data_IF_817656686552
#
_entry.id   IF_817656686552
#
_cell.length_a   1.000
_cell.length_b   1.000
_cell.length_c   1.000
_cell.angle_alpha   90.00
_cell.angle_beta   90.00
_cell.angle_gamma   90.00
#
_symmetry.space_group_name_H-M   'P 1'
#
loop_
_entity.id
_entity.type
_entity.pdbx_description
1 polymer ?
#
# COMPACT_ATOMS: atom_id res chain seq x y z
N UNK A 1 -21.16 -1.63 11.31
CA UNK A 1 -21.10 -2.87 10.55
C UNK A 1 -20.20 -2.63 8.85
N UNK A 2 -20.32 -2.94 8.19
CA UNK A 2 -19.27 -2.30 6.88
C UNK A 2 -20.13 -2.37 5.80
N UNK A 3 -20.15 -0.99 5.07
CA UNK A 3 -20.94 -0.85 3.83
C UNK A 3 -20.17 -1.35 2.36
N UNK A 4 -20.74 -2.14 1.77
CA UNK A 4 -20.06 -2.19 0.63
C UNK A 4 -21.02 -1.58 -0.80
N UNK A 5 -19.69 -0.97 -1.59
CA UNK A 5 -20.29 -0.46 -2.74
C UNK A 5 -21.15 -1.34 -3.62
N UNK A 6 -22.49 -0.98 -4.36
CA UNK A 6 -23.14 -1.69 -5.35
C UNK A 6 -21.61 -2.80 -6.49
N UNK A 7 -20.79 -2.65 -6.85
CA UNK A 7 -20.25 -2.91 -7.73
C UNK A 7 -19.33 -4.47 -7.07
N UNK A 8 -18.64 -3.88 -5.79
CA UNK A 8 -18.17 -4.98 -4.85
C UNK A 8 -19.45 -5.76 -4.46
N UNK A 9 -20.46 -5.58 -4.25
CA UNK A 9 -21.22 -6.60 -3.76
C UNK A 9 -21.99 -7.79 -4.92
N UNK A 10 -22.23 -7.09 -6.03
CA UNK A 10 -22.17 -7.74 -7.22
C UNK A 10 -20.70 -8.74 -7.27
N UNK A 11 -19.96 -8.20 -7.27
CA UNK A 11 -18.51 -8.99 -7.28
C UNK A 11 -18.20 -9.86 -6.27
N UNK A 12 -18.80 -9.78 -4.74
CA UNK A 12 -18.53 -10.66 -3.67
C UNK A 12 -19.93 -12.21 -4.40
N UNK A 13 -21.21 -11.52 -4.74
CA UNK A 13 -21.93 -12.61 -4.95
C UNK A 13 -21.35 -13.70 -6.38
N UNK A 14 -20.95 -12.86 -7.37
CA UNK A 14 -20.47 -13.43 -8.68
C UNK A 14 -19.28 -14.14 -8.55
N UNK A 15 -18.38 -14.21 -7.40
CA UNK A 15 -16.91 -14.73 -7.12
C UNK A 15 -16.26 -14.06 -8.30
N UNK A 16 -16.44 -12.92 -8.26
CA UNK A 16 -15.68 -11.74 -9.50
C UNK A 16 -14.26 -11.48 -8.38
N UNK A 17 -13.25 -11.21 -9.63
CA UNK A 17 -11.85 -10.61 -8.75
C UNK A 17 -12.02 -9.04 -8.39
N UNK A 18 -11.67 -9.34 -7.12
CA UNK A 18 -11.77 -7.89 -6.46
C UNK A 18 -10.43 -7.52 -5.78
N UNK A 19 -9.88 -6.16 -6.14
CA UNK A 19 -8.44 -5.47 -5.89
C UNK A 19 -9.02 -4.58 -4.70
N UNK A 20 -8.41 -5.09 -3.31
CA UNK A 20 -8.38 -3.93 -2.42
C UNK A 20 -7.52 -3.17 -3.09
N UNK A 21 -8.22 -0.90 -2.78
CA UNK A 21 -7.31 -0.18 -2.78
C UNK A 21 -7.09 0.18 -1.37
N UNK A 22 -6.01 1.04 -0.72
CA UNK A 22 -5.96 2.31 0.31
C UNK A 22 -5.96 3.39 -0.17
N UNK A 23 -6.81 4.37 0.93
CA UNK A 23 -7.21 5.38 0.95
C UNK A 23 -6.76 6.62 1.65
N UNK A 24 -5.18 6.15 2.33
CA UNK A 24 -3.77 7.18 2.54
C UNK A 24 -3.50 7.75 1.54
N UNK A 25 -3.34 6.61 1.11
CA UNK A 25 -2.72 7.56 -0.33
C UNK A 25 -3.12 8.68 -1.32
N UNK A 26 -4.75 8.90 -1.11
CA UNK A 26 -5.60 9.29 -1.31
C UNK A 26 -5.74 10.88 -0.85
N UNK A 27 -5.94 10.57 0.94
CA UNK A 27 -6.22 11.38 1.80
C UNK A 27 -5.00 12.23 2.23
N UNK A 28 -3.69 12.10 1.80
CA UNK A 28 -2.21 12.30 2.93
C UNK A 28 -1.33 11.89 2.20
N UNK A 29 -1.69 11.34 0.45
CA UNK A 29 0.01 10.95 0.29
C UNK A 29 0.03 11.48 -1.43
N UNK A 30 -1.16 12.32 -2.08
CA UNK A 30 -0.61 13.02 -2.97
C UNK A 30 -1.57 14.23 -2.91
N UNK A 31 -1.14 15.24 -3.84
CA UNK A 31 -1.24 16.92 -3.36
C UNK A 31 -3.03 16.73 -4.20
N UNK A 32 -3.75 17.94 -3.84
CA UNK A 32 -4.79 18.19 -4.62
C UNK A 32 -4.68 18.79 -5.50
N UNK A 33 -5.13 19.12 -6.71
CA UNK A 33 -6.49 17.91 -7.26
C UNK A 33 -5.75 16.55 -7.28
N UNK A 34 -4.72 16.56 -8.10
CA UNK A 34 -4.10 14.94 -8.57
C UNK A 34 -4.49 14.26 -7.79
N UNK A 35 -4.52 13.82 -6.51
CA UNK A 35 -4.85 12.86 -5.62
C UNK A 35 -6.43 12.23 -5.81
N UNK A 36 -7.48 12.90 -6.55
CA UNK A 36 -8.55 12.17 -7.05
C UNK A 36 -8.01 12.01 -8.22
N UNK A 37 -7.70 12.71 -9.57
CA UNK A 37 -7.60 11.95 -10.68
C UNK A 37 -7.17 10.87 -10.73
N UNK A 38 -5.80 10.63 -9.79
CA UNK A 38 -5.24 9.89 -9.87
C UNK A 38 -5.90 8.06 -9.17
N UNK A 39 -6.70 8.53 -8.55
CA UNK A 39 -7.79 7.51 -7.62
C UNK A 39 -8.91 7.00 -8.40
N UNK A 40 -9.37 7.70 -9.37
CA UNK A 40 -10.35 7.41 -10.39
C UNK A 40 -9.80 6.61 -11.35
N UNK A 41 -8.11 7.12 -11.74
CA UNK A 41 -7.72 6.20 -12.81
C UNK A 41 -7.07 5.23 -12.30
N UNK A 42 -6.72 4.80 -11.47
CA UNK A 42 -5.95 3.48 -10.75
C UNK A 42 -7.31 2.39 -10.20
N UNK A 43 -8.52 3.38 -9.91
CA UNK A 43 -9.95 2.18 -10.20
C UNK A 43 -10.19 2.17 -11.37
N UNK A 44 -10.15 2.87 -12.52
CA UNK A 44 -10.32 2.25 -13.90
C UNK A 44 -9.33 1.33 -14.61
N UNK A 45 -7.62 1.01 -14.02
CA UNK A 45 -6.82 0.24 -14.31
C UNK A 45 -7.47 -1.15 -13.84
N UNK A 46 -7.52 -1.42 -12.74
CA UNK A 46 -8.06 -2.17 -12.81
C UNK A 46 -9.10 -3.08 -13.04
N UNK A 47 -10.33 -1.85 -13.21
CA UNK A 47 -11.82 -2.41 -13.94
C UNK A 47 -10.83 -2.98 -15.60
N UNK A 48 -10.31 -2.29 -15.79
CA UNK A 48 -9.89 -2.87 -17.34
C UNK A 48 -8.76 -3.73 -17.83
N UNK A 49 -8.34 -4.37 -16.14
CA UNK A 49 -7.42 -5.94 -16.23
C UNK A 49 -8.56 -6.94 -15.47
N UNK A 50 -9.72 -6.70 -15.62
CA UNK A 50 -10.67 -7.53 -15.16
C UNK A 50 -10.67 -8.19 -13.35
N UNK A 51 -10.60 -7.32 -12.99
CA UNK A 51 -11.03 -7.27 -11.50
C UNK A 51 -12.34 -5.92 -11.00
N UNK A 52 -12.84 -6.12 -10.04
CA UNK A 52 -13.45 -4.44 -9.37
C UNK A 52 -12.47 -3.96 -8.47
N UNK A 53 -12.59 -2.38 -8.55
CA UNK A 53 -11.79 -1.80 -7.56
C UNK A 53 -12.52 -1.67 -6.35
N UNK A 54 -11.71 -1.67 -5.16
CA UNK A 54 -12.47 -1.73 -3.91
C UNK A 54 -11.46 -0.96 -2.79
N UNK A 55 -11.69 0.60 -3.07
CA UNK A 55 -11.41 1.34 -2.32
C UNK A 55 -11.83 1.10 -1.15
N UNK A 56 -11.02 1.71 0.12
CA UNK A 56 -11.87 1.14 1.66
C UNK A 56 -11.26 2.40 1.98
N UNK A 57 -12.35 2.91 3.06
CA UNK A 57 -12.12 3.76 4.11
C UNK A 57 -13.10 3.97 5.03
N UNK A 58 -13.07 4.78 6.11
CA UNK A 58 -13.84 5.02 6.91
C UNK A 58 -14.77 6.11 6.57
N UNK A 59 -16.01 6.65 6.89
CA UNK A 59 -16.68 7.15 6.66
C UNK A 59 -18.00 7.43 7.56
N UNK A 60 -17.83 8.48 8.71
CA UNK A 60 -18.85 9.11 9.64
C UNK A 60 -18.50 7.78 10.81
N UNK A 61 -17.66 7.22 11.01
CA UNK A 61 -17.23 5.96 11.80
C UNK A 61 -17.76 4.63 11.16
N UNK A 62 -17.86 4.55 9.73
CA UNK A 62 -18.61 3.14 9.20
C UNK A 62 -17.59 2.71 8.34
N UNK A 63 -17.34 1.81 8.33
CA UNK A 63 -16.50 0.92 7.12
C UNK A 63 -16.93 0.80 6.10
N UNK A 64 -16.37 1.83 5.11
CA UNK A 64 -16.84 1.09 3.38
C UNK A 64 -15.79 0.74 2.28
N UNK A 65 -16.41 -0.43 1.94
CA UNK A 65 -15.69 -1.20 1.06
C UNK A 65 -15.88 -0.96 -0.05
N UNK A 66 -14.82 -0.62 -1.50
CA UNK A 66 -15.42 0.24 -2.09
C UNK A 66 -15.88 1.88 -2.18
N UNK A 67 -16.00 2.80 -3.12
CA UNK A 67 -16.11 3.94 -2.33
C UNK A 67 -16.94 4.56 -3.94
N UNK A 68 -18.58 4.81 -3.38
CA UNK A 68 -19.34 5.76 -4.23
C UNK A 68 -18.73 6.90 -5.01
N UNK A 69 -18.38 7.49 -5.99
CA UNK A 69 -18.34 8.63 -6.86
C UNK A 69 -18.25 9.58 -5.52
N UNK A 70 -19.47 9.84 -5.10
CA UNK A 70 -19.25 10.86 -3.70
C UNK A 70 -18.49 10.62 -2.55
N UNK A 71 -18.26 9.66 -2.16
CA UNK A 71 -17.39 9.37 -1.27
C UNK A 71 -15.91 9.05 -1.43
N UNK A 72 -15.84 8.75 -2.46
CA UNK A 72 -14.49 8.57 -3.26
C UNK A 72 -13.82 10.51 -3.08
N UNK A 73 -15.19 11.35 -3.54
CA UNK A 73 -14.70 12.78 -3.73
C UNK A 73 -14.31 13.48 -2.19
N UNK A 74 -15.31 13.05 -1.23
CA UNK A 74 -14.94 13.21 0.02
C UNK A 74 -13.87 12.92 0.98
N UNK A 75 -13.47 11.52 0.62
CA UNK A 75 -12.18 11.20 1.12
C UNK A 75 -10.75 11.90 0.33
N UNK A 76 -11.10 12.58 -0.69
CA UNK A 76 -10.09 13.04 -1.62
C UNK A 76 -9.70 14.99 -1.01
N UNK A 77 -11.19 15.60 -0.85
CA UNK A 77 -10.93 16.93 -0.47
C UNK A 77 -11.27 17.22 0.92
N UNK A 78 -12.08 16.22 1.68
CA UNK A 78 -12.08 16.67 3.17
C UNK A 78 -10.92 16.66 3.57
N UNK A 79 -10.73 17.77 4.25
CA UNK A 79 -8.94 17.89 4.82
C UNK A 79 -8.97 17.12 6.74
N UNK A 80 -9.99 17.68 7.15
CA UNK A 80 -10.46 16.65 8.80
C UNK A 80 -10.32 15.14 8.37
N UNK A 81 -9.97 14.27 7.31
CA UNK A 81 -10.16 12.96 7.23
C UNK A 81 -9.21 12.29 7.87
N UNK A 82 -8.88 11.88 8.81
CA UNK A 82 -8.30 11.47 9.98
C UNK A 82 -7.34 9.75 8.95
N UNK A 83 -6.12 9.85 9.64
CA UNK A 83 -5.24 8.23 9.27
C UNK A 83 -5.70 7.40 10.08
N UNK A 84 -6.16 6.09 10.16
CA UNK A 84 -6.38 5.48 10.68
C UNK A 84 -5.81 4.14 10.27
N UNK A 85 -5.17 3.07 11.31
CA UNK A 85 -4.45 2.21 11.67
C UNK A 85 -5.37 1.18 11.81
N UNK A 86 -4.82 -0.20 11.84
CA UNK A 86 -6.00 -0.99 12.73
C UNK A 86 -6.42 -0.78 14.41
N UNK A 87 -5.40 0.30 14.94
CA UNK A 87 -5.75 0.60 16.23
C UNK A 87 -6.22 1.73 16.60
N UNK A 88 -6.66 1.98 15.46
CA UNK A 88 -7.76 3.30 15.58
C UNK A 88 -9.06 3.36 14.99
N UNK A 89 -9.44 1.78 14.57
CA UNK A 89 -10.61 1.62 13.75
C UNK A 89 -11.44 1.68 14.68
N UNK A 90 -11.37 0.97 15.81
CA UNK A 90 -12.70 0.65 17.08
C UNK A 90 -12.58 2.24 17.44
N UNK A 91 -11.92 2.69 17.42
CA UNK A 91 -11.97 4.41 17.79
C UNK A 91 -12.71 5.25 17.56
N UNK A 92 -12.56 5.13 16.32
CA UNK A 92 -12.91 6.38 14.99
C UNK A 92 -13.88 5.52 14.74
N UNK A 93 -14.77 4.65 14.42
CA UNK A 93 -15.95 3.74 14.68
C UNK A 93 -16.87 4.40 15.84
N UNK A 94 -16.41 4.11 17.42
CA UNK A 94 -17.14 4.71 18.04
C UNK A 94 -17.48 6.27 17.96
N UNK A 95 -16.29 6.93 17.72
CA UNK A 95 -16.22 8.57 17.96
C UNK A 95 -16.74 9.10 16.44
N UNK A 96 -17.90 8.39 15.34
CA UNK A 96 -17.96 8.68 14.42
C UNK A 96 -17.04 9.41 13.29
N UNK A 97 -15.59 9.43 13.56
CA UNK A 97 -14.48 9.63 12.66
C UNK A 97 -14.57 9.76 11.51
N UNK A 98 -14.54 10.04 10.31
CA UNK A 98 -13.73 9.70 9.20
C UNK A 98 -12.42 9.67 8.69
N UNK A 99 -12.39 8.78 7.98
CA UNK A 99 -10.54 8.26 7.94
C UNK A 99 -9.99 7.50 6.91
N UNK A 100 -9.05 7.87 6.26
CA UNK A 100 -8.49 7.14 5.23
C UNK A 100 -7.26 5.96 5.73
N UNK A 101 -7.72 4.64 5.33
CA UNK A 101 -7.24 3.38 5.79
C UNK A 101 -5.80 3.38 5.40
N UNK A 102 -4.96 3.16 6.54
CA UNK A 102 -3.61 2.57 5.98
C UNK A 102 -3.22 1.68 5.64
N UNK A 103 -1.91 0.90 4.90
CA UNK A 103 -1.95 -0.72 4.19
C UNK A 103 -2.31 -1.82 5.58
N UNK A 104 -1.87 -1.67 7.09
CA UNK A 104 -2.64 -2.34 8.33
C UNK A 104 -3.76 -2.55 7.90
N UNK A 105 -4.71 -1.46 7.91
CA UNK A 105 -6.26 -1.24 8.33
C UNK A 105 -6.56 -1.64 6.92
N UNK A 106 -6.27 -1.57 5.56
CA UNK A 106 -7.03 -2.05 4.20
C UNK A 106 -7.00 -3.56 4.21
N UNK A 107 -5.68 -3.91 4.25
CA UNK A 107 -5.32 -5.62 4.80
C UNK A 107 -6.15 -6.38 5.50
N UNK A 108 -6.77 -5.79 6.42
CA UNK A 108 -7.14 -6.73 7.92
C UNK A 108 -8.94 -6.33 7.33
N UNK A 109 -9.15 -5.17 6.83
CA UNK A 109 -10.71 -4.72 6.48
C UNK A 109 -10.96 -5.72 4.69
N UNK A 110 -9.93 -5.58 3.90
CA UNK A 110 -10.11 -6.32 2.83
C UNK A 110 -10.29 -8.07 3.19
N UNK A 111 -9.51 -8.25 3.58
CA UNK A 111 -9.23 -9.84 4.59
C UNK A 111 -10.58 -10.38 4.66
N UNK A 112 -10.84 -9.42 6.18
CA UNK A 112 -12.26 -9.85 6.67
C UNK A 112 -13.54 -9.59 5.88
N UNK A 113 -13.31 -8.97 4.87
CA UNK A 113 -14.19 -8.87 3.83
C UNK A 113 -14.72 -9.96 2.56
N UNK A 114 -13.53 -11.02 2.77
CA UNK A 114 -12.87 -12.12 1.94
C UNK A 114 -12.20 -11.77 0.47
N UNK A 115 -11.79 -10.24 0.74
CA UNK A 115 -10.85 -9.62 -0.55
C UNK A 115 -9.16 -10.59 -0.34
N UNK A 116 -8.53 -11.15 -1.22
CA UNK A 116 -7.73 -11.59 -1.04
C UNK A 116 -6.03 -10.83 -1.91
N UNK A 117 -6.77 -9.67 -2.32
CA UNK A 117 -5.74 -9.27 -3.57
C UNK A 117 -5.59 -7.17 -2.92
N UNK A 118 -4.50 -7.32 -2.45
CA UNK A 118 -4.34 -5.25 -2.42
C UNK A 118 -3.55 -4.91 -3.13
N UNK A 119 -3.66 -4.08 -3.71
CA UNK A 119 -2.38 -2.71 -4.27
C UNK A 119 -2.19 -1.61 -3.74
N UNK A 120 -1.11 -1.30 -3.37
CA UNK A 120 -0.60 -0.13 -2.70
C UNK A 120 0.55 0.26 -2.99
N UNK A 121 1.24 1.72 -3.09
CA UNK A 121 2.47 2.11 -3.73
C UNK A 121 3.21 1.55 -2.85
N UNK A 122 3.53 1.69 -1.48
CA UNK A 122 4.94 0.65 -0.95
C UNK A 122 4.50 0.69 1.04
N UNK A 123 5.08 -0.52 1.57
CA UNK A 123 4.48 -1.21 2.71
C UNK A 123 5.68 0.26 3.87
N UNK A 124 5.12 0.46 4.48
CA UNK A 124 5.52 0.76 5.79
C UNK A 124 6.60 -0.28 6.71
N UNK A 125 7.43 -0.03 7.47
CA UNK A 125 8.35 -0.70 7.93
C UNK A 125 9.18 -0.15 9.34
N UNK A 126 10.44 -0.70 9.34
CA UNK A 126 11.04 -0.19 10.04
C UNK A 126 11.75 1.48 10.28
N UNK A 127 11.42 2.51 10.96
CA UNK A 127 11.94 3.67 10.77
C UNK A 127 13.50 4.21 11.17
N UNK A 128 13.83 4.63 9.94
CA UNK A 128 15.55 4.95 10.60
C UNK A 128 15.51 5.56 12.19
N UNK A 129 16.52 5.10 13.07
CA UNK A 129 16.51 4.74 14.48
C UNK A 129 15.72 4.67 15.50
N UNK A 130 15.33 3.54 14.93
CA UNK A 130 14.13 2.47 15.68
C UNK A 130 14.44 1.74 16.78
N UNK A 131 16.30 1.62 16.60
CA UNK A 131 17.08 0.70 17.52
C UNK A 131 16.71 1.84 18.74
N UNK A 132 16.44 2.82 18.78
CA UNK A 132 16.02 4.03 19.75
C UNK A 132 14.71 4.13 20.46
N UNK A 133 14.22 4.32 19.19
CA UNK A 133 12.60 4.76 19.44
C UNK A 133 11.58 3.40 19.18
N UNK A 134 12.26 2.45 19.03
CA UNK A 134 11.19 1.05 18.47
C UNK A 134 10.12 1.69 17.69
N UNK A 135 10.07 2.62 16.78
CA UNK A 135 9.01 3.24 15.64
C UNK A 135 9.48 2.60 14.42
N UNK A 136 7.85 1.19 14.28
CA UNK A 136 8.22 0.21 13.43
C UNK A 136 6.78 0.65 13.02
N UNK A 137 6.35 0.29 11.82
CA UNK A 137 4.61 0.15 11.30
C UNK A 137 3.99 -0.83 11.64
N UNK A 138 2.69 -0.87 12.27
CA UNK A 138 1.45 -1.84 12.11
C UNK A 138 1.79 -2.51 11.18
N UNK A 139 1.80 -2.03 9.90
CA UNK A 139 1.73 -2.89 8.28
C UNK A 139 2.41 -4.15 8.96
N UNK A 140 3.68 -4.02 9.30
CA UNK A 140 4.45 -5.01 9.55
C UNK A 140 3.60 -6.73 10.22
N UNK A 141 3.25 -6.22 11.73
CA UNK A 141 2.05 -7.05 12.04
C UNK A 141 1.06 -7.40 11.76
N UNK A 142 0.51 -6.31 10.91
CA UNK A 142 -1.04 -6.95 10.00
C UNK A 142 -0.84 -7.89 8.94
N UNK A 143 0.08 -7.36 8.30
CA UNK A 143 0.70 -8.40 6.71
C UNK A 143 1.13 -9.79 7.67
N UNK A 144 1.47 -9.91 8.81
CA UNK A 144 2.42 -10.85 9.27
C UNK A 144 0.99 -11.94 9.73
N UNK A 145 -0.22 -11.25 10.12
CA UNK A 145 -1.46 -11.86 10.71
C UNK A 145 -2.49 -12.04 9.66
N UNK A 146 -2.76 -11.97 8.49
CA UNK A 146 -3.34 -11.06 7.58
C UNK A 146 -2.99 -12.19 6.20
N UNK A 147 -3.79 -13.28 5.87
CA UNK A 147 -4.20 -13.65 4.25
C UNK A 147 -4.28 -12.71 3.47
N UNK A 148 -3.69 -11.98 2.61
CA UNK A 148 -3.92 -11.60 1.90
C UNK A 148 -2.39 -11.06 1.01
N UNK A 149 -2.87 -11.45 -0.58
CA UNK A 149 -1.69 -10.64 -1.54
C UNK A 149 -1.39 -9.72 -1.62
N UNK A 150 -0.07 -8.88 -1.29
CA UNK A 150 0.03 -7.43 -1.28
C UNK A 150 1.09 -7.10 -2.68
N UNK A 151 0.24 -6.17 -3.34
CA UNK A 151 1.38 -5.98 -4.93
C UNK A 151 1.55 -4.60 -4.07
N UNK A 152 3.09 -3.97 -4.26
CA UNK A 152 3.58 -2.83 -3.69
C UNK A 152 5.08 -2.55 -4.53
N UNK A 153 5.35 -1.60 -4.78
CA UNK A 153 6.85 -1.22 -5.15
C UNK A 153 8.13 -1.17 -3.80
N UNK A 154 7.53 -2.29 -3.12
CA UNK A 154 8.62 -2.44 -2.12
C UNK A 154 8.25 -1.56 -0.46
N UNK A 155 9.27 -1.37 0.10
CA UNK A 155 9.09 -0.45 1.65
C UNK A 155 9.23 0.89 1.26
N UNK A 156 8.70 1.33 2.03
CA UNK A 156 8.70 3.60 1.32
C UNK A 156 10.41 3.95 1.70
N UNK A 157 10.93 4.13 0.47
CA UNK A 157 12.40 4.80 0.70
C UNK A 157 12.85 5.65 1.94
N UNK A 158 12.20 5.90 2.88
CA UNK A 158 12.19 6.87 3.85
C UNK A 158 12.48 5.75 5.00
N UNK A 159 12.24 4.87 4.78
CA UNK A 159 12.66 3.88 6.12
C UNK A 159 13.83 2.64 5.95
N UNK A 160 14.19 2.11 7.30
CA UNK A 160 15.03 1.26 6.80
C UNK A 160 14.63 -0.12 6.34
N UNK A 161 15.76 -0.54 5.09
CA UNK A 161 14.97 -1.03 4.55
C UNK A 161 15.52 -2.58 4.62
N UNK A 162 16.84 -2.12 5.28
CA UNK A 162 17.74 -3.50 5.39
C UNK A 162 16.35 -4.00 6.88
N UNK A 163 16.55 -3.10 8.33
CA UNK A 163 16.12 -3.56 9.06
C UNK A 163 14.63 -4.41 8.63
N UNK A 164 13.89 -3.63 7.68
CA UNK A 164 12.68 -4.41 7.51
C UNK A 164 12.23 -5.08 6.96
N UNK A 165 13.24 -5.86 5.95
CA UNK A 165 13.67 -7.21 5.40
C UNK A 165 13.71 -7.66 6.23
N UNK A 166 14.48 -7.88 7.56
CA UNK A 166 14.71 -8.90 8.27
C UNK A 166 13.83 -8.90 9.33
N UNK A 167 12.44 -7.80 9.85
CA UNK A 167 11.13 -8.10 10.21
C UNK A 167 10.86 -8.74 9.62
N UNK A 168 10.68 -8.52 8.13
CA UNK A 168 9.77 -9.85 7.52
C UNK A 168 9.63 -11.06 7.52
N UNK A 169 11.58 -11.23 7.50
CA UNK A 169 12.04 -12.64 7.77
C UNK A 169 11.43 -13.28 8.80
N UNK A 170 11.29 -12.17 10.01
CA UNK A 170 11.15 -12.52 11.28
C UNK A 170 10.00 -13.25 11.59
N UNK A 171 8.76 -12.24 11.23
CA UNK A 171 7.35 -12.89 10.81
C UNK A 171 7.03 -13.63 10.10
N UNK A 172 8.29 -14.46 8.98
CA UNK A 172 7.73 -15.65 8.56
C UNK A 172 6.79 -15.14 7.20
N UNK A 173 6.49 -13.85 6.47
CA UNK A 173 6.22 -13.08 5.79
C UNK A 173 6.94 -13.19 4.24
N UNK A 174 6.48 -14.21 3.41
CA UNK A 174 7.03 -14.59 1.91
C UNK A 174 6.99 -13.65 1.05
N UNK A 175 8.08 -13.10 0.39
CA UNK A 175 8.47 -12.31 -0.80
C UNK A 175 8.92 -12.39 -1.73
N UNK A 176 8.31 -12.09 -2.85
CA UNK A 176 9.03 -12.44 -3.84
C UNK A 176 8.85 -11.30 -5.13
N UNK A 177 10.04 -10.96 -5.86
CA UNK A 177 9.92 -10.11 -6.79
C UNK A 177 9.38 -10.37 -7.98
N UNK A 178 8.80 -9.66 -8.73
CA UNK A 178 8.45 -9.85 -10.10
C UNK A 178 8.77 -9.29 -11.14
N UNK A 179 9.67 -9.93 -11.56
CA UNK A 179 10.54 -9.98 -12.86
C UNK A 179 12.33 -9.24 -12.13
N UNK A 180 12.45 -9.10 -11.48
CA UNK A 180 13.32 -8.78 -9.96
C UNK A 180 13.86 -9.86 -9.29
N UNK A 181 15.30 -9.52 -9.11
CA UNK A 181 16.34 -10.32 -8.10
C UNK A 181 16.64 -9.23 -6.99
N UNK A 182 15.85 -8.00 -7.01
CA UNK A 182 16.18 -7.14 -5.92
C UNK A 182 15.50 -6.38 -6.07
N UNK A 183 15.20 -5.89 -4.34
CA UNK A 183 14.02 -5.35 -3.65
C UNK A 183 14.17 -3.99 -4.13
N UNK A 184 12.97 -3.83 -4.63
CA UNK A 184 12.76 -2.12 -4.87
C UNK A 184 12.60 -1.14 -3.91
N UNK A 185 12.95 0.06 -4.04
CA UNK A 185 13.49 1.19 -3.02
C UNK A 185 12.19 1.96 -3.32
N UNK A 186 11.23 1.75 -3.66
CA UNK A 186 9.67 2.82 -3.66
C UNK A 186 10.30 3.61 -5.17
N UNK A 187 10.78 4.70 -4.60
CA UNK A 187 11.33 5.83 -5.70
C UNK A 187 12.38 4.88 -6.83
N UNK A 188 13.07 3.92 -6.54
CA UNK A 188 14.40 3.30 -7.04
C UNK A 188 13.81 2.14 -7.38
N UNK A 189 14.28 1.24 -8.88
CA UNK A 189 13.77 0.29 -9.18
C UNK A 189 14.69 -1.03 -7.60
N UNK A 190 15.95 -0.99 -7.43
CA UNK A 190 16.85 -1.10 -6.83
C UNK A 190 17.41 -0.50 -5.14
N UNK A 191 16.99 -1.38 -4.36
CA UNK A 191 17.43 -0.75 -3.11
C UNK A 191 18.42 -0.83 -2.35
N UNK A 192 19.26 -1.67 -2.88
CA UNK A 192 20.87 -2.08 -2.78
C UNK A 192 20.84 -3.46 -2.28
N UNK A 193 19.18 -4.28 -1.91
CA UNK A 193 19.39 -5.44 -1.40
C UNK A 193 18.90 -6.51 -2.25
N UNK A 194 19.41 -7.71 -1.89
CA UNK A 194 18.96 -9.05 -3.34
C UNK A 194 17.57 -9.10 -2.48
N UNK A 195 16.85 -10.11 -3.37
CA UNK A 195 15.57 -11.29 -2.96
C UNK A 195 16.00 -12.51 -3.81
N UNK A 196 15.48 -13.36 -2.78
CA UNK A 196 15.53 -14.83 -2.80
C UNK A 196 15.04 -15.49 -3.82
N UNK A 197 13.67 -14.81 -4.21
CA UNK A 197 12.72 -15.47 -5.05
C UNK A 197 12.63 -14.70 -6.00
N UNK A 198 12.42 -14.74 -7.18
CA UNK A 198 12.05 -14.16 -8.08
C UNK A 198 11.05 -15.08 -9.23
N UNK A 199 9.78 -14.45 -9.25
CA UNK A 199 8.95 -15.04 -10.69
C UNK A 199 8.64 -13.91 -12.10
N UNK A 200 8.56 -14.39 -13.03
CA UNK A 200 8.87 -13.90 -14.31
C UNK A 200 7.05 -14.06 -14.84
N UNK A 201 6.43 -14.55 -14.33
CA UNK A 201 5.19 -14.08 -14.69
C UNK A 201 4.01 -14.37 -13.82
N UNK A 202 2.87 -13.94 -14.25
CA UNK A 202 1.40 -13.72 -13.25
C UNK A 202 1.07 -15.34 -12.73
N UNK A 203 1.34 -16.08 -13.47
CA UNK A 203 1.06 -17.79 -13.66
C UNK A 203 2.03 -18.23 -12.35
N UNK A 204 3.29 -18.36 -12.52
CA UNK A 204 3.74 -18.45 -11.45
C UNK A 204 3.74 -17.81 -9.92
N UNK A 205 2.86 -16.92 -9.76
CA UNK A 205 2.36 -16.02 -8.56
C UNK A 205 1.03 -16.97 -8.46
N UNK A 206 0.24 -17.14 -9.35
CA UNK A 206 -1.01 -18.08 -9.22
C UNK A 206 -1.04 -19.62 -8.32
N UNK A 207 0.39 -20.09 -9.07
CA UNK A 207 0.62 -21.07 -8.87
C UNK A 207 1.40 -21.45 -7.35
N UNK A 208 2.33 -19.94 -7.06
CA UNK A 208 2.56 -20.03 -5.58
C UNK A 208 1.47 -19.75 -4.72
N UNK A 209 0.54 -18.99 -4.61
CA UNK A 209 -1.18 -19.06 -4.14
C UNK A 209 -1.62 -20.07 -4.24
N UNK A 210 -1.34 -21.59 -5.10
CA UNK A 210 -2.24 -22.44 -4.62
C UNK A 210 -1.28 -23.41 -4.12
N UNK A 211 -0.40 -23.29 -4.10
CA UNK A 211 0.51 -24.08 -2.87
C UNK A 211 0.71 -23.43 -1.49
N UNK A 212 0.81 -22.47 -1.59
CA UNK A 212 0.36 -22.49 -0.59
C UNK A 212 -0.79 -22.47 0.84
N UNK A 213 -1.85 -22.34 -0.36
CA UNK A 213 -3.00 -22.68 0.25
C UNK A 213 -2.86 -24.65 0.47
N UNK A 214 -2.69 -25.34 -0.37
CA UNK A 214 -2.38 -26.53 -0.09
C UNK A 214 -1.68 -27.17 1.10
N UNK A 215 -0.62 -26.37 1.08
CA UNK A 215 0.76 -26.39 2.22
C UNK A 215 -0.25 -25.51 3.77
N UNK A 216 -1.21 -25.02 3.79
CA UNK A 216 -1.66 -24.08 4.84
C UNK A 216 -0.98 -23.56 5.32
N UNK A 217 -0.02 -22.62 4.33
CA UNK A 217 0.96 -21.69 5.06
C UNK A 217 0.77 -20.16 4.14
N UNK A 218 -0.72 -20.13 4.33
CA UNK A 218 -1.53 -18.50 3.85
C UNK A 218 -2.10 -18.01 4.83
N UNK A 219 -2.15 -18.04 6.72
CA UNK A 219 -2.19 -17.70 7.05
C UNK A 219 -1.54 -15.92 7.39
N UNK A 220 -0.48 -15.75 6.76
CA UNK A 220 -0.09 -14.83 6.41
C UNK A 220 0.28 -13.90 5.15
N UNK A 221 0.45 -12.47 4.95
CA UNK A 221 0.54 -12.10 3.22
C UNK A 221 1.35 -12.87 2.80
N UNK A 222 1.28 -12.40 1.35
CA UNK A 222 2.31 -13.00 0.27
C UNK A 222 2.84 -11.23 0.00
N UNK A 223 3.82 -11.10 -0.45
CA UNK A 223 4.38 -9.42 -0.84
C UNK A 223 4.98 -10.06 -2.16
N UNK A 224 4.40 -9.33 -3.20
CA UNK A 224 4.75 -8.96 -4.71
C UNK A 224 5.25 -7.77 -4.78
N UNK A 225 7.11 -7.99 -4.82
CA UNK A 225 7.35 -6.29 -4.89
C UNK A 225 7.49 -6.29 -6.41
N UNK A 226 7.29 -5.55 -6.73
CA UNK A 226 7.28 -4.76 -8.61
C UNK A 226 7.61 -3.67 -8.83
N UNK A 227 8.63 -3.58 -8.84
CA UNK A 227 9.63 -2.28 -9.19
C UNK A 227 9.21 -1.28 -10.29
N UNK A 228 9.02 0.04 -10.18
CA UNK A 228 9.12 0.98 -10.86
C UNK A 228 9.68 1.10 -12.45
N UNK A 229 8.68 1.05 -13.40
CA UNK A 229 9.38 1.32 -14.35
C UNK A 229 10.56 2.12 -14.62
N UNK A 230 10.38 3.55 -14.62
CA UNK A 230 11.13 4.42 -14.35
C UNK A 230 11.71 5.67 -12.87
N UNK A 231 12.91 4.78 -12.56
CA UNK A 231 13.16 5.20 -11.04
C UNK A 231 13.74 6.84 -11.23
N UNK A 232 13.68 7.59 -9.83
CA UNK A 232 14.36 8.39 -9.85
C UNK A 232 15.60 8.77 -10.12
N UNK A 233 16.31 9.64 -9.99
CA UNK A 233 17.85 9.98 -10.16
C UNK A 233 18.34 9.57 -8.73
N UNK A 234 19.18 8.88 -8.45
CA UNK A 234 19.49 7.53 -7.21
C UNK A 234 20.43 8.79 -6.19
N UNK A 235 21.22 9.87 -7.28
CA UNK A 235 21.98 10.82 -6.53
C UNK A 235 20.80 11.83 -5.93
N UNK A 236 19.95 12.34 -6.39
CA UNK A 236 19.07 13.43 -5.96
C UNK A 236 17.92 12.52 -5.47
N UNK A 237 17.53 11.65 -5.25
CA UNK A 237 16.76 11.05 -4.02
C UNK A 237 17.69 10.84 -3.03
N UNK A 238 18.42 10.17 -2.91
CA UNK A 238 19.65 10.23 -1.63
C UNK A 238 19.95 11.64 -1.18
N UNK A 239 19.80 12.38 -1.76
CA UNK A 239 20.25 14.00 -1.22
C UNK A 239 18.78 14.24 -0.69
N UNK A 240 18.09 14.63 -1.22
CA UNK A 240 16.30 14.77 -0.86
C UNK A 240 15.86 13.85 0.33
N UNK A 241 16.32 12.59 0.77
CA UNK A 241 16.31 11.78 2.01
C UNK A 241 17.13 12.38 3.25
N UNK A 242 18.21 12.69 2.82
CA UNK A 242 19.23 13.08 3.98
C UNK A 242 18.26 14.89 3.99
N UNK A 243 18.31 15.63 3.76
CA UNK A 243 17.84 17.13 3.57
C UNK A 243 16.16 16.63 4.50
N UNK A 244 15.61 15.34 3.89
CA UNK A 244 14.02 15.47 4.42
C UNK A 244 14.29 15.31 6.29
N UNK A 245 15.67 13.88 6.38
CA UNK A 245 15.49 13.49 7.71
C UNK A 245 15.95 14.35 8.43
N UNK A 246 17.18 15.55 8.17
CA UNK A 246 17.17 16.51 8.59
C UNK A 246 16.41 17.67 9.36
N UNK A 247 15.77 17.77 8.07
CA UNK A 247 14.65 18.81 8.46
C UNK A 247 13.20 17.97 9.42
N UNK A 248 12.98 16.98 9.10
CA UNK A 248 11.78 16.17 10.48
C UNK A 248 12.17 15.85 11.77
N UNK A 249 14.20 16.14 12.03
CA UNK A 249 14.45 15.72 12.99
C UNK A 249 14.20 17.50 13.61
N UNK A 250 14.79 18.44 12.86
CA UNK A 250 14.43 20.19 13.54
C UNK A 250 13.55 20.12 14.01
N UNK A 251 12.48 19.56 13.42
CA UNK A 251 10.94 19.87 13.43
C UNK A 251 10.54 18.74 14.37
N UNK A 252 11.09 18.51 14.62
CA UNK A 252 10.71 17.03 16.28
C UNK A 252 9.47 16.41 15.63
N UNK A 253 9.46 15.83 14.54
CA UNK A 253 8.73 14.89 13.67
C UNK A 253 9.05 13.77 13.66
N UNK A 254 7.63 12.83 14.50
CA UNK A 254 7.95 11.34 14.92
C UNK A 254 6.75 10.98 14.42
N UNK A 255 7.27 9.46 14.78
CA UNK A 255 5.58 8.53 14.68
C UNK A 255 4.93 8.61 13.34
N UNK A 256 3.34 8.66 13.52
CA UNK A 256 2.74 8.72 11.98
C UNK A 256 3.11 9.96 11.28
N UNK A 257 3.27 10.91 11.68
CA UNK A 257 3.37 12.39 11.18
C UNK A 257 5.09 12.37 10.21
N UNK A 258 5.82 11.41 10.30
CA UNK A 258 7.31 11.36 9.41
C UNK A 258 6.86 10.49 8.12
N UNK A 259 6.47 10.15 7.72
CA UNK A 259 5.85 9.74 6.49
C UNK A 259 5.17 10.23 4.89
N UNK A 260 4.13 11.40 5.99
CA UNK A 260 3.17 12.48 5.66
C UNK A 260 4.51 13.63 5.35
N UNK A 261 4.94 13.80 6.50
CA UNK A 261 5.82 14.76 6.34
C UNK A 261 6.90 14.64 5.00
N UNK A 262 7.63 13.47 5.11
CA UNK A 262 9.00 12.93 4.21
C UNK A 262 7.86 13.12 2.78
N UNK A 263 6.88 12.39 2.42
CA UNK A 263 6.62 12.16 0.86
C UNK A 263 6.43 13.83 0.75
N UNK A 264 5.75 15.00 1.52
CA UNK A 264 5.24 15.68 1.02
C UNK A 264 7.05 17.04 0.78
N UNK A 265 7.78 16.72 1.69
CA UNK A 265 9.31 17.33 1.05
C UNK A 265 9.63 16.67 0.08
N UNK A 266 9.73 15.54 -0.52
CA UNK A 266 10.19 14.66 -1.70
C UNK A 266 9.05 15.82 -2.99
N UNK A 267 7.91 15.52 -3.02
CA UNK A 267 7.15 16.13 -3.55
C UNK A 267 7.55 18.13 -3.75
N UNK A 268 7.12 18.26 -2.65
CA UNK A 268 7.96 20.11 -3.18
C UNK A 268 9.36 20.35 -3.39
N UNK A 269 10.25 19.25 -3.36
CA UNK A 269 11.56 19.60 -4.04
C UNK A 269 12.24 18.93 -4.61
N UNK A 270 11.32 17.60 -5.29
CA UNK A 270 11.96 16.97 -6.21
C UNK A 270 11.21 17.88 -7.65
N UNK A 271 10.96 19.26 -7.90
CA UNK A 271 10.80 19.14 -8.95
C UNK A 271 9.47 18.19 -9.95
N UNK A 272 8.56 17.64 -9.12
CA UNK A 272 7.52 16.72 -9.19
C UNK A 272 8.15 15.12 -9.37
N UNK A 273 8.99 15.22 -9.92
CA UNK A 273 9.89 14.10 -10.06
C UNK A 273 9.33 12.63 -8.86
N UNK A 274 9.07 13.03 -8.02
CA UNK A 274 9.16 11.88 -6.84
C UNK A 274 7.41 11.89 -6.81
N UNK A 275 6.38 13.28 -7.42
CA UNK A 275 4.97 12.82 -7.45
C UNK A 275 4.76 12.12 -8.79
N UNK A 276 5.53 11.99 -9.98
CA UNK A 276 5.46 11.53 -11.01
C UNK A 276 5.96 10.13 -10.86
N UNK A 277 6.37 9.62 -10.56
CA UNK A 277 7.06 8.57 -9.83
C UNK A 277 6.09 7.74 -8.60
N UNK A 278 5.67 8.24 -7.62
CA UNK A 278 4.42 7.75 -6.97
C UNK A 278 3.07 7.40 -7.93
N UNK A 279 3.04 8.09 -8.80
CA UNK A 279 1.39 8.03 -9.75
C UNK A 279 2.10 6.61 -10.28
N UNK A 280 2.86 6.66 -10.88
CA UNK A 280 3.42 5.36 -11.61
C UNK A 280 3.50 4.08 -10.84
N UNK A 281 3.97 3.86 -10.10
CA UNK A 281 3.50 3.06 -8.79
C UNK A 281 2.44 2.30 -8.53
N UNK A 282 1.82 3.07 -8.02
CA UNK A 282 0.25 2.99 -7.68
C UNK A 282 -0.79 2.53 -8.87
N UNK A 283 -0.13 2.76 -10.23
CA UNK A 283 -0.71 2.60 -11.86
C UNK A 283 -0.62 1.21 -11.77
N UNK A 284 1.12 0.99 -11.84
CA UNK A 284 1.98 -0.39 -12.05
C UNK A 284 1.09 -1.55 -11.48
N UNK A 285 1.35 -0.86 -9.83
CA UNK A 285 1.21 -2.21 -9.03
C UNK A 285 -0.70 -2.37 -8.79
N UNK A 286 -1.34 -1.45 -8.99
CA UNK A 286 -2.89 -1.97 -9.42
C UNK A 286 -3.08 -2.75 -10.62
N UNK A 287 -2.80 -2.79 -11.72
CA UNK A 287 -2.63 -2.81 -13.02
C UNK A 287 -2.11 -4.81 -12.96
N UNK A 288 -1.14 -4.96 -12.23
CA UNK A 288 -0.65 -6.51 -11.66
C UNK A 288 -1.41 -6.99 -10.59
N UNK A 289 -1.95 -6.65 -9.61
CA UNK A 289 -2.54 -7.12 -8.72
C UNK A 289 -4.17 -7.20 -9.26
N UNK A 290 -4.80 -6.61 -10.09
CA UNK A 290 -5.81 -6.94 -11.18
C UNK A 290 -5.52 -8.32 -12.15
N UNK A 291 -4.21 -8.08 -12.81
CA UNK A 291 -4.23 -9.08 -13.67
C UNK A 291 -3.99 -10.88 -12.57
N UNK A 292 -3.30 -10.64 -11.50
CA UNK A 292 -3.43 -11.46 -10.72
C UNK A 292 -4.68 -12.46 -10.39
N UNK A 293 -5.42 -11.38 -9.48
CA UNK A 293 -7.00 -11.69 -9.05
C UNK A 293 -7.82 -12.19 -10.44
N UNK A 294 -7.53 -11.64 -11.62
CA UNK A 294 -8.22 -12.16 -12.75
C UNK A 294 -7.66 -13.45 -13.22
N UNK A 295 -6.58 -14.02 -12.91
CA UNK A 295 -5.79 -14.86 -13.42
C UNK A 295 -5.97 -16.38 -12.02
N UNK A 296 -6.16 -15.69 -10.70
CA UNK A 296 -6.34 -16.65 -9.58
C UNK A 296 -7.55 -17.45 -9.82
N UNK A 297 -8.84 -16.97 -10.45
CA UNK A 297 -9.78 -17.85 -10.28
C UNK A 297 -9.78 -19.33 -10.48
#
# INVERSE_FOLDING_TARGET
MSTFATAVKRAISDKSPIVALESTIISHGLPRPTNLEVALEVEAIVRANGATPATIAMIDGEIHIGLEPSELDRIANDTNVAKASTRDLAIFAAKRISAATTVAATAQIAHAAGISYFATGGLGGVHSGARESWDESADLFALATTSITVICAGVKSILDVAATLERLETFGIPLIGYKTDRFPGFYLIDSGFPLEHRVDSVSEIVEILSKRRQLKTDDCALIVANPVETEMVRTTHDQLLKAGLESAAEKNITGKAVTPFLLDFFHNTSNGESLRVNIEIIKSNAKLAAQIAAAAR
#
